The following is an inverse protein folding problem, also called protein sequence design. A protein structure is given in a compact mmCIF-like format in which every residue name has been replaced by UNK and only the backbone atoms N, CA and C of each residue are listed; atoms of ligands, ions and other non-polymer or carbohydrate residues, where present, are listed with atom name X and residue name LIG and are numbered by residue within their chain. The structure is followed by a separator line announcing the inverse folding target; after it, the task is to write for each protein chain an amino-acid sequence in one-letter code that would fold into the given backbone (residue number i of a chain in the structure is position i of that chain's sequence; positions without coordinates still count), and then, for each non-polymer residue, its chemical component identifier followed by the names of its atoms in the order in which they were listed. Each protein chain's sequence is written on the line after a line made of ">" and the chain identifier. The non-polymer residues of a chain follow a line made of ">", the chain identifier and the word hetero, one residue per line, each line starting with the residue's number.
data_IF_878234535411
#
_entry.id   IF_878234535411
#
_cell.length_a   1.000
_cell.length_b   1.000
_cell.length_c   1.000
_cell.angle_alpha   90.00
_cell.angle_beta   90.00
_cell.angle_gamma   90.00
#
_symmetry.space_group_name_H-M   'P 1'
#
loop_
_entity.id
_entity.type
_entity.pdbx_description
1 polymer ?
#
# COMPACT_ATOMS: atom_id res chain seq x y z
N UNK A 1 -34.90 -2.91 9.50
CA UNK A 1 -33.66 -4.09 9.30
C UNK A 1 -32.44 -3.36 9.42
N UNK A 2 -31.34 -3.59 10.07
CA UNK A 2 -29.68 -3.32 10.22
C UNK A 2 -29.31 -4.02 9.03
N UNK A 3 -28.70 -3.11 8.26
CA UNK A 3 -27.32 -3.49 7.15
C UNK A 3 -25.87 -3.05 7.69
N UNK A 4 -25.08 -4.07 7.30
CA UNK A 4 -23.89 -3.58 8.02
C UNK A 4 -22.88 -3.40 6.69
N UNK A 5 -21.87 -2.63 6.63
CA UNK A 5 -21.43 -2.67 5.35
C UNK A 5 -19.29 -3.06 5.52
N UNK A 6 -19.00 -4.13 5.20
CA UNK A 6 -17.59 -4.43 5.28
C UNK A 6 -16.66 -3.77 4.12
N UNK A 7 -15.86 -2.71 3.93
CA UNK A 7 -15.34 -2.48 3.19
C UNK A 7 -14.45 -3.33 2.75
N UNK A 8 -12.97 -2.38 2.16
CA UNK A 8 -11.94 -3.23 1.52
C UNK A 8 -10.06 -2.77 1.50
N UNK A 9 -9.54 -2.79 2.03
CA UNK A 9 -8.05 -2.26 1.93
C UNK A 9 -7.46 -2.17 0.02
N UNK A 10 -8.57 -3.21 -0.87
CA UNK A 10 -8.07 -3.61 -2.12
C UNK A 10 -9.25 -2.70 -2.72
N UNK A 11 -10.57 -2.59 -2.81
CA UNK A 11 -11.17 -1.15 -3.19
C UNK A 11 -10.33 -0.38 -2.81
N UNK A 12 -10.82 1.09 -3.93
CA UNK A 12 -10.77 2.44 -3.78
C UNK A 12 -11.13 3.03 -2.90
N UNK A 13 -10.87 4.41 -2.77
CA UNK A 13 -10.86 5.20 -1.62
C UNK A 13 -12.69 5.75 -1.22
N UNK A 14 -13.09 5.95 -2.55
CA UNK A 14 -14.77 6.04 -2.86
C UNK A 14 -15.52 5.51 -2.32
N UNK A 15 -15.26 3.58 -3.04
CA UNK A 15 -16.81 3.07 -2.71
C UNK A 15 -16.73 2.75 -1.25
N UNK A 16 -15.38 2.57 -0.70
CA UNK A 16 -14.77 2.69 1.04
C UNK A 16 -15.78 3.26 1.62
N UNK A 17 -15.64 4.96 1.42
CA UNK A 17 -16.53 6.05 1.92
C UNK A 17 -17.44 6.15 1.34
N UNK A 18 -18.61 5.92 0.52
CA UNK A 18 -19.92 5.81 0.40
C UNK A 18 -20.64 4.98 1.05
N UNK A 19 -19.66 3.26 1.09
CA UNK A 19 -20.41 2.49 2.23
C UNK A 19 -20.54 2.93 3.31
N UNK A 20 -19.44 3.61 3.82
CA UNK A 20 -19.62 4.26 5.29
C UNK A 20 -20.62 5.46 5.51
N UNK A 21 -20.51 6.19 4.43
CA UNK A 21 -21.42 7.42 4.76
C UNK A 21 -22.88 7.10 4.48
N UNK A 22 -23.14 6.07 3.20
CA UNK A 22 -24.57 5.42 3.66
C UNK A 22 -24.60 4.92 4.91
N UNK A 23 -23.94 3.92 5.13
CA UNK A 23 -24.65 2.67 6.25
C UNK A 23 -24.41 4.28 7.57
N UNK A 24 -24.00 4.64 7.85
CA UNK A 24 -22.81 5.45 9.15
C UNK A 24 -21.73 4.76 9.90
N UNK A 25 -21.09 5.37 10.77
CA UNK A 25 -19.82 5.18 10.81
C UNK A 25 -20.20 3.70 12.00
N UNK A 26 -21.07 3.60 12.73
CA UNK A 26 -21.14 2.67 13.55
C UNK A 26 -22.09 0.98 12.48
N UNK A 27 -22.36 1.22 11.63
CA UNK A 27 -23.01 -0.19 10.78
C UNK A 27 -21.63 -0.12 9.79
N UNK A 28 -20.38 0.31 9.72
CA UNK A 28 -19.30 0.20 8.93
C UNK A 28 -17.87 -0.67 9.36
N UNK A 29 -17.50 -1.26 8.53
CA UNK A 29 -16.17 -1.67 8.96
C UNK A 29 -15.14 -1.37 7.97
N UNK A 30 -13.73 -1.00 8.45
CA UNK A 30 -12.83 -0.52 6.95
C UNK A 30 -12.81 -2.06 6.10
N UNK A 31 -12.76 -3.47 6.92
CA UNK A 31 -12.72 -4.51 6.25
C UNK A 31 -11.04 -5.31 7.01
N UNK A 32 -10.27 -4.00 6.83
CA UNK A 32 -9.40 -4.99 7.65
C UNK A 32 -9.53 -5.85 8.78
N UNK A 33 -8.13 -7.40 8.65
CA UNK A 33 -8.44 -8.05 10.01
C UNK A 33 -8.29 -6.61 11.14
N UNK A 34 -8.51 -7.10 12.45
CA UNK A 34 -8.35 -6.19 13.29
C UNK A 34 -6.49 -6.26 13.79
N UNK A 35 -5.70 -7.18 13.70
CA UNK A 35 -4.09 -7.55 13.87
C UNK A 35 -3.88 -6.30 12.62
N UNK A 36 -4.05 -6.26 11.45
CA UNK A 36 -3.88 -5.07 10.35
C UNK A 36 -4.29 -3.72 10.25
N UNK A 37 -5.19 -3.79 10.82
CA UNK A 37 -6.09 -2.20 11.73
C UNK A 37 -5.66 -1.79 12.31
N UNK A 38 -4.75 -2.70 13.80
CA UNK A 38 -4.16 -2.14 15.07
C UNK A 38 -2.54 -1.40 14.00
N UNK A 39 -2.11 -2.48 13.38
CA UNK A 39 -0.37 -2.40 12.68
C UNK A 39 -0.37 -1.03 11.78
N UNK A 40 -1.82 -0.66 11.14
CA UNK A 40 -1.80 0.35 10.20
C UNK A 40 -1.85 1.84 11.07
N UNK A 41 -2.72 1.40 12.24
CA UNK A 41 -3.01 2.49 12.76
C UNK A 41 -1.81 2.98 13.63
N UNK A 42 -0.85 1.95 13.91
CA UNK A 42 0.59 2.53 14.75
C UNK A 42 1.36 3.06 13.16
N UNK A 43 1.15 2.22 12.49
CA UNK A 43 2.15 3.01 11.27
C UNK A 43 1.99 4.39 10.93
N UNK A 44 0.18 4.59 10.93
CA UNK A 44 -0.03 6.12 10.24
C UNK A 44 0.68 7.06 11.69
N UNK A 45 0.37 6.51 13.03
CA UNK A 45 0.97 7.53 14.25
C UNK A 45 2.30 7.44 14.02
N UNK A 46 3.28 6.82 13.80
CA UNK A 46 4.42 7.32 13.15
C UNK A 46 4.77 8.12 12.25
N UNK A 47 4.37 7.30 11.17
CA UNK A 47 4.80 8.33 9.50
C UNK A 47 4.29 9.65 10.44
N UNK A 48 3.27 10.24 11.06
CA UNK A 48 2.82 11.59 11.55
C UNK A 48 3.71 12.22 12.24
N UNK A 49 4.92 11.42 13.24
CA UNK A 49 5.98 11.97 14.13
C UNK A 49 6.98 11.68 13.83
N UNK A 50 7.35 11.28 13.07
CA UNK A 50 8.87 10.61 12.69
C UNK A 50 9.55 12.07 12.03
N UNK A 51 11.16 11.72 12.64
CA UNK A 51 11.52 13.26 11.94
C UNK A 51 12.64 13.13 10.75
N UNK A 52 12.37 11.81 10.45
CA UNK A 52 12.84 10.93 8.87
C UNK A 52 12.04 11.23 8.05
N UNK A 53 12.70 11.62 6.85
CA UNK A 53 11.95 11.95 4.89
C UNK A 53 10.82 10.43 4.94
N UNK A 54 9.86 10.78 4.28
CA UNK A 54 9.19 9.47 4.01
C UNK A 54 9.54 9.83 2.57
N UNK A 55 10.37 8.62 1.42
CA UNK A 55 10.74 8.83 0.29
C UNK A 55 9.63 8.34 -0.48
N UNK A 56 9.26 9.18 -2.03
CA UNK A 56 8.73 8.19 -2.91
C UNK A 56 10.11 6.67 -2.86
N UNK A 57 9.21 5.75 -3.94
CA UNK A 57 10.19 5.07 -4.36
C UNK A 57 11.25 5.53 -5.31
N UNK A 58 11.65 6.28 -6.25
CA UNK A 58 12.33 7.35 -6.76
C UNK A 58 13.39 8.04 -5.76
N UNK A 59 12.73 8.32 -4.35
CA UNK A 59 14.07 9.10 -3.53
C UNK A 59 14.65 7.68 -3.12
N UNK A 60 13.91 6.49 -3.10
CA UNK A 60 14.69 5.51 -2.16
C UNK A 60 15.94 5.02 -3.55
N UNK A 61 15.73 5.07 -4.73
CA UNK A 61 16.88 4.60 -5.30
C UNK A 61 18.49 5.71 -5.25
N UNK A 62 18.31 6.56 -4.20
CA UNK A 62 19.06 7.35 -4.05
C UNK A 62 20.10 7.03 -2.43
N UNK A 63 19.19 5.66 -1.97
CA UNK A 63 19.91 5.67 -0.71
C UNK A 63 21.51 5.28 -1.05
N UNK A 64 22.52 5.17 0.20
CA UNK A 64 23.70 4.81 0.07
C UNK A 64 23.94 3.72 1.41
N UNK A 65 22.91 3.47 2.34
CA UNK A 65 22.94 2.61 2.98
C UNK A 65 21.97 1.90 3.27
N UNK A 66 21.36 0.99 2.79
CA UNK A 66 19.89 0.17 3.50
C UNK A 66 19.88 -1.07 4.56
N UNK A 67 18.66 -0.41 5.60
CA UNK A 67 18.34 -1.51 6.39
C UNK A 67 16.94 -2.09 6.07
N UNK A 68 16.93 -3.11 6.09
CA UNK A 68 15.40 -4.18 6.06
C UNK A 68 15.17 -4.87 7.25
N UNK A 69 13.98 -4.19 7.71
CA UNK A 69 13.83 -4.83 9.24
C UNK A 69 12.22 -5.57 9.61
N UNK A 70 12.29 -7.10 9.21
CA UNK A 70 11.02 -7.79 9.45
C UNK A 70 10.03 -7.77 8.29
N UNK A 71 10.99 -7.41 6.91
CA UNK A 71 9.63 -7.37 6.27
C UNK A 71 10.49 -8.28 4.24
N UNK A 72 9.54 -8.49 3.72
CA UNK A 72 9.68 -9.33 2.76
C UNK A 72 9.39 -8.11 1.74
N UNK A 73 10.12 -7.63 1.51
CA UNK A 73 9.59 -6.31 0.29
C UNK A 73 9.42 -6.98 -0.90
N UNK A 74 10.21 -7.84 -1.37
CA UNK A 74 9.98 -8.75 -2.37
C UNK A 74 8.71 -9.46 -3.15
N UNK A 75 7.78 -9.59 -1.91
CA UNK A 75 6.69 -10.45 -2.19
C UNK A 75 5.62 -8.88 -1.47
N UNK A 76 5.62 -8.24 -0.75
CA UNK A 76 5.12 -7.09 -0.35
C UNK A 76 4.73 -5.90 -1.20
N UNK A 77 5.84 -5.58 -2.08
CA UNK A 77 6.03 -4.24 -2.23
C UNK A 77 7.45 -4.56 -3.28
N UNK A 78 6.93 -4.95 -4.73
CA UNK A 78 8.37 -5.39 -5.69
C UNK A 78 8.20 -3.88 -6.02
N UNK A 79 8.13 -2.97 -6.33
CA UNK A 79 8.43 -1.78 -6.89
C UNK A 79 9.12 -1.33 -5.67
N UNK A 80 8.84 -1.75 -4.85
CA UNK A 80 10.15 -0.67 -3.10
C UNK A 80 11.57 -1.50 -3.54
N UNK A 81 11.52 -3.29 -3.98
CA UNK A 81 12.74 -4.04 -4.18
C UNK A 81 13.52 -3.96 -5.10
N UNK A 82 13.01 -3.15 -6.44
CA UNK A 82 13.44 -2.87 -7.49
C UNK A 82 14.05 -1.68 -6.84
N UNK A 83 13.52 -0.47 -6.76
CA UNK A 83 14.54 0.73 -5.84
C UNK A 83 15.82 0.03 -5.36
N UNK A 84 15.28 -0.68 -4.06
CA UNK A 84 16.71 -1.06 -3.48
C UNK A 84 17.38 -1.85 -4.31
N UNK A 85 17.24 -3.01 -4.96
CA UNK A 85 18.16 -3.01 -5.82
C UNK A 85 18.67 -1.83 -6.85
N UNK A 86 18.23 -0.92 -7.49
CA UNK A 86 18.96 -0.06 -7.87
C UNK A 86 19.90 1.04 -7.07
N UNK A 87 19.39 1.67 -5.72
CA UNK A 87 20.02 1.67 -4.64
C UNK A 87 21.57 1.28 -4.39
N UNK A 88 21.45 -0.48 -3.96
CA UNK A 88 23.00 -0.73 -4.09
C UNK A 88 23.82 -0.34 -5.09
N UNK A 89 23.26 -0.30 -6.48
CA UNK A 89 24.52 0.27 -7.51
C UNK A 89 25.05 1.59 -7.34
N UNK A 90 24.88 2.30 -6.09
CA UNK A 90 25.33 3.59 -6.07
C UNK A 90 26.66 3.54 -5.87
N UNK A 91 27.41 2.59 -5.61
CA UNK A 91 28.88 2.45 -4.86
C UNK A 91 29.12 2.78 -6.31
N UNK A 92 29.06 1.54 -7.06
CA UNK A 92 29.51 1.66 -8.66
C UNK A 92 29.38 3.03 -9.62
N UNK A 93 27.91 3.48 -9.33
CA UNK A 93 28.03 4.75 -9.86
C UNK A 93 29.29 6.22 -9.02
N UNK A 94 28.70 6.22 -7.89
CA UNK A 94 30.31 6.92 -7.00
C UNK A 94 31.33 6.59 -7.83
N UNK A 95 32.49 5.46 -7.94
CA UNK A 95 33.42 5.17 -8.52
C UNK A 95 33.32 5.51 -9.93
N UNK A 96 31.73 5.26 -10.75
CA UNK A 96 31.92 5.72 -12.52
C UNK A 96 32.66 7.14 -12.12
N UNK A 97 31.73 7.94 -11.36
CA UNK A 97 31.63 9.68 -11.05
C UNK A 97 33.20 10.24 -10.93
N UNK A 98 33.98 9.29 -9.49
CA UNK A 98 34.65 9.62 -9.50
C UNK A 98 36.20 9.50 -10.72
N UNK A 99 35.81 8.63 -11.54
CA UNK A 99 36.52 8.10 -12.82
C UNK A 99 36.11 8.73 -13.69
N UNK A 100 35.49 9.68 -14.10
CA UNK A 100 35.00 10.97 -15.34
C UNK A 100 34.14 9.70 -16.36
N UNK A 101 33.40 8.77 -15.24
CA UNK A 101 33.33 7.79 -16.55
C UNK A 101 31.17 8.28 -16.43
N UNK A 102 30.50 8.45 -17.50
CA UNK A 102 28.85 9.10 -17.26
C UNK A 102 28.13 8.17 -17.04
N UNK A 103 27.29 7.96 -15.85
CA UNK A 103 26.29 6.83 -15.73
C UNK A 103 25.25 6.24 -16.68
N UNK A 104 25.53 6.64 -18.13
CA UNK A 104 24.91 5.95 -18.88
C UNK A 104 25.72 5.34 -19.73
N UNK A 105 26.81 5.12 -19.34
CA UNK A 105 28.09 4.13 -19.92
C UNK A 105 28.19 2.78 -19.06
N UNK A 106 26.95 2.36 -19.11
CA UNK A 106 26.49 0.73 -18.23
C UNK A 106 27.73 -0.03 -18.33
N UNK A 107 28.44 -0.60 -19.66
CA UNK A 107 29.15 -1.19 -19.74
C UNK A 107 30.39 -1.13 -18.61
N UNK A 108 30.98 0.42 -18.70
CA UNK A 108 32.55 0.78 -18.16
C UNK A 108 32.18 0.79 -16.86
N UNK A 109 30.57 1.40 -16.31
CA UNK A 109 30.45 1.39 -14.82
C UNK A 109 30.72 0.11 -14.23
N UNK A 110 29.87 -0.64 -14.82
CA UNK A 110 30.15 -2.59 -14.66
C UNK A 110 31.31 -2.96 -14.23
N UNK A 111 32.18 -2.58 -15.29
CA UNK A 111 33.77 -3.23 -15.71
C UNK A 111 34.67 -1.99 -14.14
N UNK A 112 33.99 -1.17 -13.64
CA UNK A 112 34.67 -0.33 -12.87
C UNK A 112 34.07 -0.91 -12.27
N UNK A 113 33.05 -1.19 -11.57
CA UNK A 113 32.54 -1.70 -10.06
C UNK A 113 32.72 -3.03 -9.36
N UNK A 114 32.31 -3.62 -10.67
CA UNK A 114 32.54 -5.55 -10.84
C UNK A 114 31.56 -5.67 -9.48
N UNK A 115 31.99 -5.98 -8.53
CA UNK A 115 31.13 -6.77 -7.61
C UNK A 115 30.78 -5.49 -6.36
N UNK A 116 31.22 -4.30 -6.64
CA UNK A 116 31.40 -3.32 -4.95
C UNK A 116 29.76 -2.84 -5.16
N UNK A 117 29.08 -3.06 -4.19
CA UNK A 117 27.71 -2.68 -4.01
C UNK A 117 27.63 -2.05 -2.92
N UNK A 118 26.50 -0.85 -2.75
CA UNK A 118 26.15 0.06 -1.32
C UNK A 118 25.72 -0.85 -0.35
N UNK A 119 26.26 -0.80 0.55
CA UNK A 119 25.70 -1.95 1.82
C UNK A 119 23.93 -2.15 1.96
N UNK A 120 23.72 -3.18 1.58
CA UNK A 120 22.47 -3.85 2.37
C UNK A 120 22.05 -4.60 3.26
N UNK A 121 21.90 -4.36 4.70
CA UNK A 121 21.50 -5.03 5.49
C UNK A 121 20.36 -5.92 5.54
N UNK A 122 19.87 -6.89 5.55
CA UNK A 122 18.31 -7.52 5.56
C UNK A 122 18.30 -8.49 6.61
N UNK A 123 17.33 -7.93 7.44
CA UNK A 123 17.35 -8.73 8.88
C UNK A 123 15.35 -9.23 9.06
N UNK A 124 15.25 -10.41 8.41
CA UNK A 124 13.94 -10.74 8.25
C UNK A 124 13.70 -12.45 8.97
N UNK A 125 12.50 -12.63 9.20
CA UNK A 125 12.41 -14.45 9.57
C UNK A 125 12.69 -15.63 8.64
N UNK A 126 12.97 -15.26 7.15
CA UNK A 126 13.19 -16.36 6.08
C UNK A 126 13.59 -15.40 4.97
N UNK A 127 14.40 -16.11 4.00
CA UNK A 127 14.95 -15.91 3.34
C UNK A 127 14.11 -15.00 1.77
N UNK A 128 14.95 -14.15 1.47
CA UNK A 128 13.77 -12.94 0.44
C UNK A 128 14.85 -12.89 -1.11
N UNK A 129 14.14 -12.47 -1.90
CA UNK A 129 14.75 -12.38 -2.86
C UNK A 129 15.55 -11.02 -3.57
N UNK A 130 16.27 -10.87 -2.04
CA UNK A 130 17.04 -9.56 -2.07
C UNK A 130 18.67 -10.00 -1.78
N UNK A 131 18.84 -11.30 -0.92
CA UNK A 131 19.57 -12.40 -0.05
C UNK A 131 21.00 -12.25 -1.23
N UNK A 132 20.82 -12.40 -2.84
CA UNK A 132 21.62 -11.83 -3.84
C UNK A 132 22.35 -10.46 -3.76
N UNK A 133 21.71 -9.86 -3.36
CA UNK A 133 22.38 -8.14 -3.05
C UNK A 133 22.94 -7.89 -1.71
N UNK A 134 22.39 -7.94 -0.70
CA UNK A 134 22.90 -8.03 0.36
C UNK A 134 24.16 -8.11 1.21
N UNK A 135 24.74 -7.41 1.91
CA UNK A 135 25.95 -7.67 2.30
C UNK A 135 25.90 -8.28 3.22
N UNK A 136 24.68 -8.14 3.92
CA UNK A 136 24.31 -8.83 5.56
C UNK A 136 22.44 -9.69 5.72
N UNK A 137 22.64 -10.44 6.08
CA UNK A 137 21.69 -11.08 6.06
C UNK A 137 21.74 -12.02 7.52
N UNK A 138 20.74 -11.56 8.34
CA UNK A 138 20.25 -12.15 9.78
C UNK A 138 19.24 -12.60 9.59
N UNK A 139 18.86 -14.14 9.85
CA UNK A 139 17.68 -14.43 9.91
C UNK A 139 17.14 -14.81 11.46
N UNK A 140 16.08 -14.00 11.90
CA UNK A 140 15.77 -14.05 13.55
C UNK A 140 14.39 -14.20 13.19
N UNK A 141 13.66 -14.37 14.62
CA UNK A 141 12.31 -14.45 14.85
C UNK A 141 11.81 -13.20 15.11
N UNK A 142 10.68 -12.30 15.05
CA UNK A 142 10.14 -12.01 15.43
C UNK A 142 10.04 -10.79 16.36
N UNK A 143 10.40 -11.36 17.58
CA UNK A 143 10.64 -10.63 18.82
C UNK A 143 12.18 -10.46 18.67
N UNK A 144 13.13 -11.34 18.29
CA UNK A 144 14.62 -11.33 17.93
C UNK A 144 14.96 -9.86 16.88
N UNK A 145 13.85 -9.49 15.86
CA UNK A 145 14.52 -8.65 15.15
C UNK A 145 13.75 -7.35 15.78
N UNK A 146 13.11 -7.13 16.08
CA UNK A 146 12.10 -6.45 17.78
C UNK A 146 13.09 -6.06 18.32
N UNK A 147 13.97 -6.80 18.92
CA UNK A 147 14.87 -6.59 19.97
C UNK A 147 16.37 -6.08 19.21
N UNK A 148 16.94 -6.72 17.84
CA UNK A 148 18.14 -5.79 17.11
C UNK A 148 17.06 -4.56 16.96
N UNK A 149 16.34 -4.46 16.39
CA UNK A 149 16.17 -2.48 15.76
C UNK A 149 16.65 -1.82 17.57
N UNK A 150 15.69 -2.03 18.34
CA UNK A 150 16.13 -1.32 19.51
C UNK A 150 17.28 -1.28 19.83
N UNK A 151 18.26 -2.68 19.69
CA UNK A 151 19.39 -2.40 20.09
C UNK A 151 20.07 -1.67 19.07
N UNK A 152 19.62 -1.62 18.37
CA UNK A 152 20.59 -1.02 17.17
C UNK A 152 20.53 0.96 17.36
N UNK A 153 19.01 0.70 17.69
CA UNK A 153 19.11 2.49 17.97
C UNK A 153 19.52 3.21 18.91
N UNK A 154 19.76 1.97 20.33
CA UNK A 154 20.45 2.45 21.58
C UNK A 154 21.92 2.42 21.22
N UNK A 155 22.46 1.92 19.99
CA UNK A 155 23.78 1.67 19.68
C UNK A 155 24.43 2.84 18.72
N UNK A 156 23.41 3.18 17.91
CA UNK A 156 23.23 4.72 17.13
C UNK A 156 23.31 5.61 18.15
N UNK A 157 22.73 5.60 19.29
CA UNK A 157 22.39 6.76 19.95
C UNK A 157 23.78 6.64 21.32
N UNK A 158 24.75 5.78 20.95
CA UNK A 158 26.38 5.87 21.91
C UNK A 158 25.80 4.96 22.91
N UNK A 159 24.71 3.89 23.01
CA UNK A 159 24.64 3.08 23.79
C UNK A 159 26.03 1.51 24.02
N UNK A 160 26.56 1.37 25.10
CA UNK A 160 27.57 0.36 24.61
C UNK A 160 26.78 -1.30 24.49
N UNK A 161 26.60 -1.53 23.50
CA UNK A 161 26.14 -2.82 22.79
C UNK A 161 27.63 -3.62 22.36
N UNK A 162 27.46 -5.08 22.61
CA UNK A 162 28.38 -5.66 22.52
C UNK A 162 28.42 -6.71 20.90
N UNK A 163 26.75 -6.95 20.95
CA UNK A 163 26.45 -7.73 19.65
C UNK A 163 27.04 -7.03 18.53
N UNK A 164 27.37 -8.24 17.71
CA UNK A 164 28.14 -8.23 16.30
C UNK A 164 27.76 -7.67 15.31
N UNK A 165 26.07 -8.17 15.38
CA UNK A 165 25.20 -8.06 14.58
C UNK A 165 24.56 -6.17 14.43
N UNK A 166 24.71 -6.21 15.70
CA UNK A 166 23.99 -4.95 15.63
C UNK A 166 25.09 -3.81 15.47
N UNK A 167 26.23 -3.97 16.21
CA UNK A 167 27.24 -3.65 15.69
C UNK A 167 28.40 -2.95 14.19
N UNK A 168 27.91 -3.99 13.59
CA UNK A 168 27.92 -4.31 11.70
C UNK A 168 27.07 -2.86 11.31
N UNK A 169 25.57 -3.82 11.83
CA UNK A 169 24.47 -2.51 11.25
C UNK A 169 24.99 -0.81 11.58
N UNK A 170 24.85 -0.92 12.91
CA UNK A 170 25.31 0.81 13.32
C UNK A 170 26.61 1.19 12.58
N UNK A 171 27.20 0.85 12.33
CA UNK A 171 29.05 1.28 11.51
C UNK A 171 28.15 0.95 10.58
N UNK A 172 27.85 0.60 9.44
CA UNK A 172 27.22 0.52 8.15
C UNK A 172 26.35 1.86 7.91
N UNK A 173 25.31 2.24 8.96
CA UNK A 173 24.58 3.28 8.84
C UNK A 173 24.87 4.25 9.43
N UNK A 174 25.59 4.70 10.25
CA UNK A 174 27.04 5.89 10.62
C UNK A 174 27.82 6.29 9.69
N UNK A 175 28.00 5.80 8.75
CA UNK A 175 29.14 5.59 7.38
C UNK A 175 28.06 6.16 6.45
N UNK A 176 26.71 6.31 6.44
CA UNK A 176 25.89 6.79 5.36
C UNK A 176 25.56 8.14 5.35
N UNK A 177 25.51 8.62 4.16
CA UNK A 177 24.86 10.15 4.32
C UNK A 177 23.72 10.09 4.11
N UNK A 178 22.80 8.76 3.37
CA UNK A 178 21.36 9.13 3.21
C UNK A 178 20.70 7.47 3.14
N UNK A 179 21.13 6.75 4.93
CA UNK A 179 20.59 6.34 5.03
C UNK A 179 18.99 5.59 5.00
N UNK A 180 18.40 4.31 4.65
CA UNK A 180 17.02 4.10 4.23
C UNK A 180 16.74 2.89 5.09
N UNK A 181 15.74 3.46 5.80
CA UNK A 181 15.31 2.12 7.21
C UNK A 181 13.92 1.62 6.36
N UNK A 182 13.73 0.40 5.91
CA UNK A 182 12.73 -0.40 5.63
C UNK A 182 12.14 -1.29 6.25
N UNK A 183 10.48 -1.18 6.79
CA UNK A 183 10.30 -2.18 7.31
C UNK A 183 8.58 -2.19 7.37
N UNK A 184 7.53 -2.89 7.54
CA UNK A 184 6.11 -2.64 7.00
C UNK A 184 5.46 -3.94 8.09
N UNK A 185 4.44 -4.25 7.88
CA UNK A 185 3.36 -4.95 8.81
C UNK A 185 3.17 -6.36 8.69
N UNK A 186 4.30 -7.12 7.51
CA UNK A 186 4.10 -8.53 7.48
C UNK A 186 4.88 -9.43 8.57
N UNK A 187 5.76 -8.85 9.46
CA UNK A 187 6.25 -9.37 10.05
C UNK A 187 5.74 -9.51 11.33
N UNK A 188 4.48 -9.42 11.36
CA UNK A 188 3.25 -9.68 12.54
C UNK A 188 3.45 -8.99 13.87
N UNK A 189 4.53 -8.36 14.40
CA UNK A 189 4.83 -8.39 15.14
C UNK A 189 5.04 -6.21 15.75
N UNK A 190 4.03 -5.68 16.58
CA UNK A 190 4.32 -4.51 16.16
C UNK A 190 5.36 -4.09 16.73
N UNK A 191 6.47 -4.31 17.52
CA UNK A 191 7.32 -3.93 17.75
C UNK A 191 8.63 -3.77 16.76
N UNK A 192 8.59 -4.09 15.90
CA UNK A 192 9.43 -4.39 14.52
C UNK A 192 9.25 -2.93 14.04
N UNK A 193 8.25 -2.10 14.12
CA UNK A 193 7.41 -0.77 13.19
C UNK A 193 7.89 0.34 14.41
N UNK A 194 8.25 -0.28 15.59
CA UNK A 194 8.46 0.61 16.62
C UNK A 194 10.00 0.76 16.38
N UNK A 195 10.85 -0.13 16.21
CA UNK A 195 12.19 -0.42 16.42
C UNK A 195 12.83 -0.16 14.90
N UNK A 196 12.15 -0.07 13.70
CA UNK A 196 12.65 0.95 12.88
C UNK A 196 12.43 2.19 13.12
N UNK A 197 11.46 2.41 12.96
CA UNK A 197 11.20 4.27 13.61
C UNK A 197 11.98 4.70 14.34
N UNK A 198 12.91 4.14 16.01
CA UNK A 198 13.73 4.48 16.62
C UNK A 198 14.75 4.32 16.01
N UNK A 199 14.97 3.68 15.00
CA UNK A 199 16.37 3.64 14.04
C UNK A 199 16.59 4.84 13.33
N UNK A 200 15.45 5.04 12.87
CA UNK A 200 15.20 6.41 11.37
C UNK A 200 15.58 7.60 12.38
N UNK A 201 14.78 7.81 13.14
CA UNK A 201 15.11 8.76 14.19
C UNK A 201 16.17 9.02 14.60
N UNK A 202 17.02 7.92 15.22
CA UNK A 202 17.77 8.37 16.11
C UNK A 202 18.95 8.10 14.74
N UNK A 203 19.05 7.78 13.40
CA UNK A 203 20.14 8.30 12.10
C UNK A 203 19.44 9.46 11.92
N UNK A 204 18.34 10.32 12.25
CA UNK A 204 18.03 11.52 11.19
C UNK A 204 18.38 12.53 12.26
N UNK A 205 18.61 12.40 13.57
CA UNK A 205 18.95 13.12 14.46
C UNK A 205 20.58 13.71 14.44
N UNK A 206 20.94 12.88 13.62
CA UNK A 206 22.55 12.95 13.87
C UNK A 206 22.85 13.83 12.19
N UNK A 207 21.94 14.78 12.11
CA UNK A 207 21.89 15.09 10.93
C UNK A 207 22.19 14.51 9.34
N UNK A 208 21.45 13.59 8.93
CA UNK A 208 21.74 12.39 8.35
C UNK A 208 20.55 12.88 7.17
N UNK A 209 20.45 12.88 5.83
CA UNK A 209 19.29 12.73 4.74
C UNK A 209 18.69 11.32 5.21
N UNK A 210 18.11 10.80 6.23
CA UNK A 210 17.82 9.44 6.99
C UNK A 210 16.22 9.57 5.87
N UNK A 211 15.94 8.32 5.48
CA UNK A 211 14.88 7.69 5.08
C UNK A 211 13.74 6.40 6.11
N UNK A 212 12.69 6.92 6.16
CA UNK A 212 11.60 5.90 6.42
C UNK A 212 10.79 5.20 5.67
N UNK A 213 10.47 3.71 4.89
CA UNK A 213 9.59 3.36 4.22
C UNK A 213 8.89 2.10 5.04
N UNK A 214 8.14 2.52 5.41
CA UNK A 214 6.60 1.54 6.38
C UNK A 214 5.54 0.75 5.32
N UNK A 215 6.00 -0.23 4.76
CA UNK A 215 5.12 -1.37 3.42
C UNK A 215 3.88 -1.60 4.46
N UNK A 216 2.69 -1.45 3.41
CA UNK A 216 1.23 -1.69 3.57
C UNK A 216 1.20 -2.83 2.29
N UNK A 217 0.05 -4.02 3.16
CA UNK A 217 0.16 -5.29 2.38
C UNK A 217 -0.67 -5.11 1.21
N UNK A 218 -1.68 -3.98 1.02
CA UNK A 218 -2.53 -4.09 -0.16
C UNK A 218 -2.82 -2.31 -0.67
N UNK A 219 -3.17 -2.13 -1.58
CA UNK A 219 -3.04 -1.03 -2.62
C UNK A 219 -3.79 0.37 -2.02
N UNK A 220 -5.11 -0.13 -1.53
CA UNK A 220 -5.62 1.09 -0.27
C UNK A 220 -5.15 1.00 1.08
N UNK A 221 -4.33 0.09 1.45
CA UNK A 221 -4.53 -0.25 2.74
C UNK A 221 -4.73 0.88 3.94
N UNK A 222 -4.06 1.89 3.41
CA UNK A 222 -4.07 3.36 4.34
C UNK A 222 -5.04 4.22 4.12
N UNK A 223 -5.46 4.18 3.09
CA UNK A 223 -7.31 4.48 2.70
C UNK A 223 -7.89 3.78 3.64
N UNK A 224 -7.97 2.73 3.39
CA UNK A 224 -8.81 2.08 4.37
C UNK A 224 -8.90 2.33 5.93
N UNK A 225 -7.69 2.74 6.29
CA UNK A 225 -7.46 3.07 7.47
C UNK A 225 -7.57 4.25 8.08
N UNK A 226 -7.44 5.37 6.85
CA UNK A 226 -7.25 6.15 7.10
C UNK A 226 -9.50 6.79 7.64
N UNK A 227 -10.17 5.98 7.02
CA UNK A 227 -11.76 6.02 6.57
C UNK A 227 -11.86 5.47 8.04
N UNK A 228 -11.55 5.20 9.13
CA UNK A 228 -12.04 4.69 10.04
C UNK A 228 -11.98 5.81 11.13
N UNK A 229 -12.81 5.54 11.87
CA UNK A 229 -12.75 6.19 13.60
C UNK A 229 -13.28 5.62 14.27
N UNK A 230 -13.25 6.19 15.69
CA UNK A 230 -13.68 5.72 17.26
C UNK A 230 -15.22 4.60 16.80
N UNK A 231 -16.35 5.11 16.21
CA UNK A 231 -17.55 4.28 15.89
C UNK A 231 -17.69 3.23 14.68
N UNK A 232 -16.34 3.27 13.88
CA UNK A 232 -16.07 1.93 13.32
C UNK A 232 -15.96 0.94 13.81
N UNK A 233 -16.92 -0.36 13.22
CA UNK A 233 -16.53 -1.81 13.52
C UNK A 233 -15.73 -2.02 13.53
N UNK A 234 -14.75 -3.45 14.05
CA UNK A 234 -13.85 -4.00 13.85
C UNK A 234 -14.06 -5.13 12.58
N UNK A 235 -14.00 -6.33 12.47
CA UNK A 235 -14.49 -7.49 11.59
C UNK A 235 -14.95 -8.27 13.23
N UNK A 236 -14.14 -8.33 14.02
CA UNK A 236 -14.32 -9.17 15.33
C UNK A 236 -16.06 -8.90 15.97
N UNK A 237 -16.05 -7.16 16.16
CA UNK A 237 -17.47 -6.98 16.15
C UNK A 237 -18.58 -6.98 15.58
N UNK A 238 -18.36 -7.04 14.20
CA UNK A 238 -19.66 -7.49 13.14
C UNK A 238 -19.78 -8.90 13.16
N UNK A 239 -18.89 -9.88 13.54
CA UNK A 239 -19.32 -11.46 13.52
C UNK A 239 -19.31 -11.45 14.96
N UNK A 240 -19.23 -11.29 16.17
CA UNK A 240 -20.20 -11.13 17.26
C UNK A 240 -21.43 -10.50 17.30
N UNK A 241 -21.75 -9.89 16.59
CA UNK A 241 -23.20 -9.00 16.39
C UNK A 241 -23.77 -9.83 15.57
N UNK A 242 -23.57 -10.66 14.69
CA UNK A 242 -23.83 -11.04 13.23
C UNK A 242 -25.82 -11.50 13.60
N UNK A 243 -26.16 -11.74 15.07
CA UNK A 243 -27.60 -12.31 15.25
C UNK A 243 -28.18 -10.79 15.50
N UNK A 244 -27.39 -9.49 15.49
CA UNK A 244 -28.16 -8.53 15.36
C UNK A 244 -27.75 -7.61 13.93
N UNK A 245 -27.79 -8.62 12.96
CA UNK A 245 -27.62 -8.30 11.69
C UNK A 245 -28.52 -8.97 10.73
N UNK A 246 -29.06 -7.90 9.96
CA UNK A 246 -30.14 -8.38 8.91
C UNK A 246 -29.41 -8.60 7.52
N UNK A 247 -28.48 -7.49 7.48
CA UNK A 247 -28.01 -7.88 5.94
C UNK A 247 -26.15 -7.45 5.84
N UNK A 248 -25.99 -7.95 5.34
CA UNK A 248 -24.03 -8.05 5.11
C UNK A 248 -23.91 -7.04 3.93
N UNK A 249 -23.09 -6.13 3.64
CA UNK A 249 -22.62 -5.46 2.42
C UNK A 249 -21.24 -5.73 2.06
N UNK A 250 -20.54 -6.75 1.20
CA UNK A 250 -19.39 -6.50 1.72
C UNK A 250 -18.54 -6.66 0.36
N UNK A 251 -17.68 -5.28 0.42
CA UNK A 251 -16.78 -4.87 -0.97
C UNK A 251 -15.73 -5.20 -0.87
N UNK A 252 -15.61 -5.84 -2.35
CA UNK A 252 -14.58 -6.28 -3.11
C UNK A 252 -13.31 -6.80 -1.60
N UNK A 253 -13.96 -7.36 -1.20
CA UNK A 253 -13.29 -8.32 0.43
C UNK A 253 -13.22 -10.01 0.40
N UNK A 254 -12.34 -10.28 0.28
CA UNK A 254 -12.35 -12.21 0.77
C UNK A 254 -12.31 -12.58 2.09
N UNK A 255 -13.27 -12.63 2.66
CA UNK A 255 -13.02 -12.66 4.29
C UNK A 255 -12.73 -13.81 4.67
N UNK A 256 -12.26 -14.95 3.52
CA UNK A 256 -11.62 -16.43 4.05
C UNK A 256 -10.21 -16.03 4.61
N UNK A 257 -10.01 -15.03 3.75
CA UNK A 257 -8.23 -14.16 4.32
C UNK A 257 -8.30 -13.28 5.30
N UNK A 258 -8.58 -12.75 5.91
CA UNK A 258 -9.09 -11.90 7.26
C UNK A 258 -9.49 -12.28 8.34
N UNK A 259 -10.50 -13.51 8.42
CA UNK A 259 -11.13 -14.15 9.74
C UNK A 259 -10.40 -15.39 9.91
N UNK A 260 -9.86 -16.08 10.89
CA UNK A 260 -10.08 -17.37 11.38
C UNK A 260 -10.98 -18.51 11.09
N UNK A 261 -10.59 -19.31 10.58
CA UNK A 261 -11.39 -20.52 11.16
C UNK A 261 -12.68 -20.68 11.60
N UNK A 262 -12.86 -20.54 12.88
CA UNK A 262 -13.75 -20.28 13.48
C UNK A 262 -14.83 -19.34 13.28
N UNK A 263 -14.68 -17.87 13.19
CA UNK A 263 -15.47 -17.08 12.40
C UNK A 263 -16.02 -17.15 11.38
N UNK A 264 -15.35 -17.62 10.69
CA UNK A 264 -15.88 -17.82 8.90
C UNK A 264 -16.70 -18.82 9.05
N UNK A 265 -16.55 -20.36 10.18
CA UNK A 265 -17.86 -20.59 10.19
C UNK A 265 -18.90 -20.05 10.44
N UNK A 266 -19.00 -19.28 11.71
CA UNK A 266 -20.03 -18.82 12.49
C UNK A 266 -20.62 -17.76 10.99
N UNK A 267 -19.97 -17.19 10.31
CA UNK A 267 -20.43 -16.61 9.25
C UNK A 267 -21.70 -17.18 8.44
N UNK A 268 -20.77 -18.56 7.74
CA UNK A 268 -20.96 -19.46 7.08
C UNK A 268 -22.92 -20.03 7.64
N UNK A 269 -22.79 -20.11 9.26
CA UNK A 269 -24.17 -21.09 10.10
C UNK A 269 -25.19 -19.78 10.50
N UNK A 270 -24.87 -18.40 9.93
CA UNK A 270 -25.78 -17.61 10.21
C UNK A 270 -26.69 -17.36 9.62
N UNK A 271 -27.71 -16.51 9.84
CA UNK A 271 -28.92 -16.11 8.72
C UNK A 271 -29.17 -15.00 8.33
N UNK A 272 -27.47 -14.27 8.29
CA UNK A 272 -27.55 -12.54 7.62
C UNK A 272 -27.81 -12.97 6.30
N UNK A 273 -28.30 -12.13 5.64
CA UNK A 273 -28.45 -12.01 3.93
C UNK A 273 -27.01 -11.44 4.06
N UNK A 274 -25.91 -12.05 2.70
CA UNK A 274 -25.07 -11.55 2.03
C UNK A 274 -24.87 -11.53 0.91
N UNK A 275 -24.50 -9.32 0.43
CA UNK A 275 -24.69 -9.16 -1.06
C UNK A 275 -23.24 -8.80 -0.91
N UNK A 276 -22.19 -9.10 -2.01
CA UNK A 276 -21.07 -9.33 -1.91
C UNK A 276 -20.97 -8.29 -3.69
N UNK A 277 -19.96 -7.67 -3.95
CA UNK A 277 -19.50 -6.81 -4.95
C UNK A 277 -18.20 -7.44 -4.83
N UNK A 278 -17.73 -8.11 -6.06
CA UNK A 278 -16.32 -8.12 -6.12
C UNK A 278 -16.17 -8.62 -7.77
N UNK A 279 -14.95 -8.46 -8.40
CA UNK A 279 -14.11 -8.76 -9.31
C UNK A 279 -14.41 -9.68 -10.04
N UNK A 280 -13.44 -10.93 -8.43
CA UNK A 280 -12.69 -12.11 -8.94
C UNK A 280 -13.50 -13.16 -7.80
N UNK A 281 -13.79 -14.07 -8.52
CA UNK A 281 -14.23 -15.58 -7.54
C UNK A 281 -13.73 -15.30 -6.25
N UNK A 282 -14.12 -15.95 -5.00
CA UNK A 282 -13.48 -16.24 -4.00
C UNK A 282 -14.30 -16.85 -3.21
N UNK A 283 -13.83 -17.45 -1.82
CA UNK A 283 -14.61 -17.91 -0.55
C UNK A 283 -15.37 -17.36 -0.17
N UNK A 284 -15.85 -15.96 0.12
CA UNK A 284 -16.54 -15.37 0.42
C UNK A 284 -17.99 -15.24 -0.25
N UNK A 285 -17.88 -15.26 -1.91
CA UNK A 285 -19.07 -15.08 -2.99
C UNK A 285 -19.99 -16.41 -2.73
N UNK A 286 -19.02 -17.50 -1.72
CA UNK A 286 -19.87 -19.06 -1.68
C UNK A 286 -20.49 -18.54 -0.41
N UNK A 287 -20.55 -17.44 -0.26
CA UNK A 287 -21.83 -17.57 1.03
C UNK A 287 -22.62 -16.62 0.81
N UNK A 288 -22.55 -15.90 -0.33
CA UNK A 288 -23.16 -14.64 -0.28
C UNK A 288 -24.56 -15.52 -1.22
N UNK A 289 -25.65 -14.92 -0.73
CA UNK A 289 -27.32 -14.72 -1.33
C UNK A 289 -27.22 -13.87 -3.06
N UNK A 290 -26.40 -12.96 -2.74
CA UNK A 290 -26.47 -11.63 -3.88
C UNK A 290 -24.64 -11.45 -4.35
N UNK A 291 -24.38 -11.77 -5.58
CA UNK A 291 -23.76 -10.97 -5.93
C UNK A 291 -23.24 -10.32 -6.76
N UNK A 292 -22.69 -9.31 -7.12
CA UNK A 292 -22.72 -7.76 -7.74
C UNK A 292 -21.53 -7.94 -9.05
N UNK A 293 -21.31 -8.05 -10.14
CA UNK A 293 -20.44 -7.91 -10.47
C UNK A 293 -19.80 -6.47 -10.69
N UNK A 294 -18.34 -6.18 -9.50
CA UNK A 294 -17.42 -5.55 -9.94
C UNK A 294 -16.82 -5.16 -11.10
N UNK A 295 -16.56 -3.90 -11.45
CA UNK A 295 -15.53 -3.41 -12.92
C UNK A 295 -14.22 -3.82 -12.17
N UNK A 296 -13.28 -3.79 -12.55
CA UNK A 296 -12.09 -3.80 -11.94
C UNK A 296 -11.38 -2.93 -12.40
N UNK A 297 -10.10 -2.69 -11.86
CA UNK A 297 -9.16 -1.59 -11.82
C UNK A 297 -9.11 -0.41 -13.17
N UNK A 298 -9.12 -1.64 -14.37
CA UNK A 298 -8.77 -1.16 -15.57
C UNK A 298 -10.06 -0.34 -16.14
N UNK A 299 -11.43 -0.76 -15.80
CA UNK A 299 -12.59 -0.83 -16.10
C UNK A 299 -13.21 0.54 -14.85
N UNK A 300 -12.74 0.58 -14.36
CA UNK A 300 -13.10 1.90 -13.51
C UNK A 300 -11.89 2.70 -12.90
N UNK A 301 -12.38 3.95 -12.09
CA UNK A 301 -11.76 4.94 -11.61
C UNK A 301 -12.12 4.55 -9.99
N UNK A 302 -10.77 5.57 -9.43
CA UNK A 302 -10.77 5.45 -8.18
C UNK A 302 -9.63 6.11 -7.39
N UNK A 303 -9.72 6.26 -6.36
CA UNK A 303 -8.05 7.17 -5.65
C UNK A 303 -7.42 5.72 -4.64
N UNK A 304 -6.04 5.46 -4.66
CA UNK A 304 -5.70 4.95 -3.84
C UNK A 304 -4.59 6.00 -3.27
N UNK A 305 -4.57 5.42 -1.09
CA UNK A 305 -3.35 6.24 -1.07
C UNK A 305 -2.42 4.93 -0.53
N UNK A 306 -0.96 5.29 -0.73
CA UNK A 306 0.20 4.59 -0.93
C UNK A 306 0.83 4.83 -0.01
N UNK A 307 1.87 3.61 0.63
CA UNK A 307 2.60 3.68 1.70
C UNK A 307 3.40 4.94 2.31
N UNK A 308 3.28 5.95 1.42
CA UNK A 308 3.70 7.42 1.82
C UNK A 308 2.77 8.72 2.09
N UNK A 309 1.46 8.34 2.25
CA UNK A 309 0.55 8.81 2.44
C UNK A 309 -0.46 9.55 1.33
N UNK A 310 0.57 9.28 0.09
CA UNK A 310 0.24 10.27 -1.04
C UNK A 310 -1.06 9.58 -1.56
N UNK A 311 -2.07 10.20 -1.89
CA UNK A 311 -3.51 9.87 -2.87
C UNK A 311 -2.98 10.14 -3.95
N UNK A 312 -3.57 8.47 -5.37
CA UNK A 312 -3.16 9.17 -6.67
C UNK A 312 -4.29 8.37 -7.17
N UNK A 313 -5.31 9.07 -8.02
CA UNK A 313 -6.23 8.55 -8.95
C UNK A 313 -5.70 7.99 -10.28
N UNK A 314 -6.52 7.04 -10.38
CA UNK A 314 -6.61 6.05 -11.58
C UNK A 314 -7.41 6.20 -12.28
N UNK A 315 -7.52 5.97 -13.68
CA UNK A 315 -8.57 6.21 -14.87
C UNK A 315 -9.13 5.30 -15.21
N UNK A 316 -10.17 5.22 -16.19
CA UNK A 316 -10.79 3.74 -16.54
C UNK A 316 -9.37 3.52 -17.65
N UNK A 317 -8.86 2.38 -18.26
CA UNK A 317 -8.48 1.79 -19.74
C UNK A 317 -9.67 1.73 -20.66
N UNK A 318 -10.98 1.06 -20.78
CA UNK A 318 -11.69 0.90 -20.97
C UNK A 318 -13.30 0.81 -20.34
N UNK A 319 -14.39 1.07 -21.07
CA UNK A 319 -15.61 1.03 -21.20
C UNK A 319 -15.55 -0.52 -19.98
N UNK A 320 -16.17 -1.23 -18.67
CA UNK A 320 -16.84 -2.15 -18.80
C UNK A 320 -17.88 -3.14 -19.44
N UNK A 321 -17.04 -4.10 -19.46
CA UNK A 321 -18.15 -5.29 -20.58
C UNK A 321 -19.38 -5.71 -19.67
N UNK A 322 -20.41 -6.00 -19.97
CA UNK A 322 -21.45 -6.81 -19.59
C UNK A 322 -22.24 -6.08 -18.66
N UNK A 323 -22.75 -6.83 -17.81
CA UNK A 323 -23.62 -5.92 -16.57
C UNK A 323 -22.60 -5.62 -15.15
N UNK A 324 -21.06 -5.43 -15.47
CA UNK A 324 -20.17 -5.11 -15.00
C UNK A 324 -20.30 -3.61 -14.46
N UNK A 325 -20.57 -3.03 -13.22
CA UNK A 325 -20.64 -1.49 -12.85
C UNK A 325 -19.23 -1.23 -11.86
N UNK A 326 -18.32 0.01 -12.05
CA UNK A 326 -17.78 0.04 -10.73
C UNK A 326 -18.35 0.19 -9.28
N UNK A 327 -17.92 -0.51 -8.45
CA UNK A 327 -18.17 -0.33 -7.09
C UNK A 327 -19.03 0.80 -6.46
N UNK A 328 -18.93 1.46 -6.65
CA UNK A 328 -18.86 3.12 -6.61
C UNK A 328 -21.04 3.52 -6.91
N UNK A 329 -21.00 2.79 -8.50
CA UNK A 329 -22.52 2.73 -8.75
C UNK A 329 -23.21 1.57 -8.37
N UNK A 330 -22.84 0.34 -8.02
CA UNK A 330 -23.71 -0.16 -7.64
C UNK A 330 -24.04 -0.03 -6.23
N UNK A 331 -23.33 0.69 -5.06
CA UNK A 331 -23.65 1.44 -4.10
C UNK A 331 -24.66 2.01 -4.10
N UNK A 332 -24.52 3.14 -5.34
CA UNK A 332 -25.96 4.26 -5.59
C UNK A 332 -27.02 3.53 -5.48
N UNK A 333 -27.19 2.39 -6.84
CA UNK A 333 -27.95 1.92 -7.23
C UNK A 333 -28.39 1.11 -6.04
N UNK A 334 -27.49 0.27 -5.01
CA UNK A 334 -28.50 -0.09 -4.01
C UNK A 334 -29.34 0.35 -3.05
N UNK A 335 -27.97 1.74 -2.59
CA UNK A 335 -28.85 2.73 -1.53
C UNK A 335 -30.84 3.36 -2.40
N UNK A 336 -30.62 3.75 -3.44
CA UNK A 336 -31.73 4.03 -4.08
C UNK A 336 -33.36 3.19 -3.99
N UNK A 337 -32.84 1.86 -4.23
CA UNK A 337 -33.54 0.59 -4.10
C UNK A 337 -33.84 0.53 -2.37
N UNK A 338 -33.31 1.14 -1.44
CA UNK A 338 -33.56 1.55 -0.29
C UNK A 338 -34.26 2.92 0.06
N UNK A 339 -34.97 3.83 -0.57
CA UNK A 339 -35.49 4.95 -0.92
C UNK A 339 -34.44 5.86 -0.04
N UNK A 340 -32.70 5.67 0.27
CA UNK A 340 -32.08 6.51 1.32
C UNK A 340 -31.94 7.23 0.35
N UNK A 341 -31.70 9.08 0.80
CA UNK A 341 -31.50 9.59 -0.33
C UNK A 341 -29.51 10.62 -0.05
N UNK A 342 -29.21 9.57 0.84
CA UNK A 342 -27.82 9.75 1.15
C UNK A 342 -27.04 10.01 -0.25
N UNK A 343 -27.34 8.75 -1.12
CA UNK A 343 -26.27 8.71 -2.48
C UNK A 343 -27.02 9.00 -3.26
N UNK A 344 -27.96 10.13 -3.27
CA UNK A 344 -28.81 11.26 -4.03
C UNK A 344 -27.96 11.78 -4.92
N UNK A 345 -28.01 12.12 -6.43
CA UNK A 345 -27.54 13.54 -7.04
C UNK A 345 -25.80 13.35 -7.02
N UNK A 346 -25.42 11.55 -7.03
CA UNK A 346 -24.42 11.18 -7.58
C UNK A 346 -24.26 10.91 -9.07
N UNK A 347 -24.14 11.59 -9.92
CA UNK A 347 -24.47 11.24 -11.15
C UNK A 347 -23.35 10.96 -11.97
N UNK A 348 -21.94 11.30 -11.56
CA UNK A 348 -20.41 10.87 -11.89
C UNK A 348 -19.65 10.54 -10.86
N UNK A 349 -18.14 10.09 -11.50
CA UNK A 349 -17.34 10.26 -10.23
C UNK A 349 -17.31 11.57 -9.45
N UNK A 350 -16.91 12.23 -10.02
CA UNK A 350 -16.27 13.62 -9.28
C UNK A 350 -16.78 13.95 -8.47
N UNK A 351 -18.58 13.30 -8.77
CA UNK A 351 -19.84 13.72 -8.21
C UNK A 351 -19.21 13.50 -6.14
N UNK A 352 -18.88 12.14 -6.33
CA UNK A 352 -18.24 11.10 -5.51
C UNK A 352 -17.15 11.95 -4.57
N UNK A 353 -16.19 12.16 -4.83
CA UNK A 353 -15.02 12.92 -5.04
C UNK A 353 -15.29 14.06 -3.89
N UNK A 354 -16.52 14.81 -4.50
CA UNK A 354 -16.70 16.29 -4.19
C UNK A 354 -17.06 16.08 -2.84
N UNK A 355 -18.15 14.94 -2.89
CA UNK A 355 -18.53 14.51 -1.48
C UNK A 355 -17.72 14.00 -0.30
N UNK A 356 -16.67 13.26 -0.62
CA UNK A 356 -15.80 12.85 0.02
C UNK A 356 -14.82 14.28 0.61
N UNK A 357 -14.70 14.84 -0.34
CA UNK A 357 -13.99 16.55 0.15
C UNK A 357 -14.41 17.17 0.89
N UNK A 358 -15.89 17.44 1.10
CA UNK A 358 -16.57 17.94 2.11
C UNK A 358 -16.45 17.50 3.16
N UNK A 359 -16.60 16.28 3.37
CA UNK A 359 -16.30 15.16 4.36
C UNK A 359 -16.07 15.37 5.46
N UNK A 360 -15.20 15.86 5.20
CA UNK A 360 -13.87 15.61 6.98
C UNK A 360 -12.85 16.65 6.16
N UNK A 361 -12.23 17.55 7.23
CA UNK A 361 -11.18 18.02 6.50
C UNK A 361 -9.94 17.93 6.56
N UNK A 362 -9.52 16.52 6.87
CA UNK A 362 -8.68 15.78 5.76
C UNK A 362 -8.53 15.20 4.79
N UNK A 363 -9.91 15.27 3.88
CA UNK A 363 -9.87 14.86 2.74
C UNK A 363 -10.23 16.08 1.64
N UNK A 364 -10.42 17.36 2.39
CA UNK A 364 -10.50 18.80 1.69
C UNK A 364 -9.95 19.14 0.36
N UNK A 365 -8.65 17.93 0.82
CA UNK A 365 -7.98 18.61 -0.62
C UNK A 365 -7.74 17.15 -1.92
N UNK A 366 -8.33 16.26 -1.83
CA UNK A 366 -8.07 15.01 -2.74
C UNK A 366 -9.03 15.52 -3.92
N UNK A 367 -9.81 16.10 -3.89
CA UNK A 367 -10.60 16.67 -5.28
C UNK A 367 -9.44 17.27 -6.16
N UNK A 368 -8.25 18.27 -5.78
CA UNK A 368 -7.10 18.72 -6.08
C UNK A 368 -5.91 17.66 -6.33
N UNK A 369 -6.21 16.60 -6.20
CA UNK A 369 -5.00 15.25 -6.62
C UNK A 369 -4.67 15.32 -8.12
N UNK A 370 -5.69 15.02 -8.47
CA UNK A 370 -5.82 15.17 -10.44
C UNK A 370 -6.63 15.85 -10.96
N UNK A 371 -6.32 16.25 -12.07
CA UNK A 371 -8.20 16.91 -13.19
C UNK A 371 -9.12 15.51 -13.02
N UNK A 372 -10.19 16.05 -12.79
CA UNK A 372 -11.46 15.68 -13.24
C UNK A 372 -11.52 14.79 -14.76
N UNK A 373 -12.18 13.48 -14.72
CA UNK A 373 -12.39 12.99 -16.32
C UNK A 373 -12.59 13.62 -17.36
N UNK A 374 -13.59 14.80 -17.21
CA UNK A 374 -13.43 15.90 -18.39
C UNK A 374 -12.28 16.28 -19.29
N UNK A 375 -11.68 16.71 -18.22
CA UNK A 375 -10.28 17.00 -18.15
C UNK A 375 -9.67 17.33 -19.59
N UNK A 376 -9.18 18.22 -20.24
CA UNK A 376 -8.33 18.44 -22.00
C UNK A 376 -7.78 19.31 -21.44
N UNK A 377 -5.72 18.53 -21.91
CA UNK A 377 -5.16 19.45 -22.23
C UNK A 377 -4.79 20.46 -23.34
N UNK A 378 -5.20 21.47 -23.20
CA UNK A 378 -5.78 22.52 -24.84
C UNK A 378 -6.52 21.97 -25.52
N UNK A 379 -7.49 21.44 -25.27
CA UNK A 379 -8.53 21.10 -25.78
C UNK A 379 -8.44 19.52 -26.26
N UNK A 380 -7.65 18.70 -25.69
CA UNK A 380 -7.28 17.45 -26.33
C UNK A 380 -7.53 16.33 -24.73
N UNK A 381 -7.99 15.73 -24.84
CA UNK A 381 -7.80 14.22 -24.05
C UNK A 381 -6.72 13.50 -23.71
N UNK A 382 -6.16 13.84 -22.37
CA UNK A 382 -4.86 13.58 -21.71
C UNK A 382 -4.97 11.84 -22.24
N UNK A 383 -4.01 11.68 -22.45
CA UNK A 383 -3.89 9.99 -23.88
C UNK A 383 -3.24 9.12 -22.11
N UNK A 384 -4.38 8.40 -21.93
CA UNK A 384 -4.41 6.86 -20.94
C UNK A 384 -4.53 6.21 -21.13
N UNK A 385 -3.67 5.81 -22.55
CA UNK A 385 -3.32 4.31 -23.48
C UNK A 385 -2.18 4.73 -24.10
N UNK A 386 -1.24 3.76 -24.29
CA UNK A 386 -0.58 3.88 -25.10
C UNK A 386 -0.61 4.07 -26.08
N UNK A 387 0.48 5.27 -27.25
CA UNK A 387 0.38 5.42 -28.57
C UNK A 387 1.06 4.49 -29.46
N UNK A 388 1.33 3.28 -29.06
CA UNK A 388 1.47 2.40 -29.73
C UNK A 388 0.85 1.13 -28.87
N UNK A 389 0.46 -0.15 -30.07
CA UNK A 389 -0.65 -0.89 -29.54
C UNK A 389 0.10 -2.10 -28.44
N UNK A 390 1.50 -2.38 -28.65
CA UNK A 390 1.62 -3.50 -27.74
C UNK A 390 2.80 -2.33 -26.93
N UNK A 391 2.82 -0.90 -26.76
CA UNK A 391 3.54 -0.08 -25.69
C UNK A 391 4.74 -0.18 -25.50
N UNK A 392 5.61 -0.85 -26.68
CA UNK A 392 7.04 -1.17 -26.93
C UNK A 392 7.49 -0.11 -28.28
N UNK A 393 8.65 0.25 -28.27
CA UNK A 393 9.21 0.72 -28.97
C UNK A 393 8.84 0.29 -30.56
N UNK A 394 9.24 -1.10 -30.84
CA UNK A 394 8.54 -1.81 -31.71
C UNK A 394 7.03 -2.18 -32.06
N UNK A 395 6.49 -1.91 -33.32
CA UNK A 395 5.00 -2.48 -33.38
C UNK A 395 5.04 -4.37 -33.52
N UNK A 396 4.24 -4.64 -32.93
CA UNK A 396 3.96 -6.41 -33.33
C UNK A 396 4.36 -6.87 -34.72
N UNK A 397 5.75 -7.17 -34.54
CA UNK A 397 6.48 -7.51 -35.90
C UNK A 397 5.90 -8.13 -36.91
N UNK A 398 5.04 -9.48 -36.33
CA UNK A 398 4.50 -10.87 -36.57
C UNK A 398 2.91 -10.00 -37.31
N UNK A 399 2.74 -9.17 -36.95
CA UNK A 399 1.32 -8.49 -37.72
C UNK A 399 1.30 -7.21 -38.68
N UNK A 400 2.38 -5.88 -38.44
CA UNK A 400 2.70 -4.77 -38.74
C UNK A 400 4.11 -4.91 -39.30
N UNK A 401 4.64 -4.63 -40.54
CA UNK A 401 5.96 -4.50 -40.40
C UNK A 401 6.31 -3.03 -40.47
N UNK A 402 5.07 -2.08 -40.27
CA UNK A 402 5.34 -0.37 -40.27
C UNK A 402 4.84 0.23 -39.31
N UNK A 403 6.38 0.06 -38.88
CA UNK A 403 6.01 1.24 -37.46
C UNK A 403 5.15 2.73 -37.77
N UNK A 404 4.37 3.52 -37.33
CA UNK A 404 4.43 4.48 -37.91
C UNK A 404 5.48 5.80 -37.69
N UNK A 405 5.85 7.14 -38.23
CA UNK A 405 6.71 7.92 -37.98
C UNK A 405 6.84 8.68 -36.67
#
# INVERSE_FOLDING_TARGET
>A
KRVVGIGSPRASLEPNFLLKHWLGPTNFSSGLSDPEASAIEKLTKILSSTTANVPSVRQMESADAILILGEDVSNTAPRIALALRQAVRNESFSMAEAAGIPKWQDAAVRNLGQDELSPLVVVTSSESRLDDVASHIYCLNPDEIADFGFSLAEKLNGGEIEDEMVCTAADILLQANRPLVVSGISGSHPDILSSAAMVADTLSMSNKDTMLSLCVPESNSMGAALLRDQNTLSLTEVIEQLDKIDTLVILENDLSRRLGKNALQKLADSKVDIISLDVLENDTLNLSSMVLPAASFAESEGTLINFEGRAQRYFPVFEPANERLPSWQWLVKLASLGSDEKLSGLDCFDDVVSLLASSDEKWSEIDKVAPGQAFRDRGQKIPRQTHRYSGRTAMNASVSVHEPP
#
